data_IF_716314165096
#
_entry.id   IF_716314165096
#
_cell.length_a   1.000
_cell.length_b   1.000
_cell.length_c   1.000
_cell.angle_alpha   90.00
_cell.angle_beta   90.00
_cell.angle_gamma   90.00
#
_symmetry.space_group_name_H-M   'P 1'
#
loop_
_entity.id
_entity.type
_entity.pdbx_description
1 polymer ?
#
# COMPACT_ATOMS: atom_id res chain seq x y z
N UNK A 1 16.74 -13.93 2.92
CA UNK A 1 17.50 -12.61 3.58
C UNK A 1 16.05 -12.04 3.84
N UNK A 2 15.38 -11.46 5.24
CA UNK A 2 14.72 -11.39 5.45
C UNK A 2 14.78 -9.80 6.46
N UNK A 3 13.98 -8.67 5.04
CA UNK A 3 14.23 -7.62 6.12
C UNK A 3 12.86 -7.01 6.94
N UNK A 4 13.30 -7.12 8.00
CA UNK A 4 11.61 -6.99 9.33
C UNK A 4 11.80 -5.70 9.09
N UNK A 5 10.51 -5.40 9.27
CA UNK A 5 9.86 -4.05 9.46
C UNK A 5 9.54 -3.49 11.10
N UNK A 6 11.02 -3.13 11.58
CA UNK A 6 10.11 -2.62 13.12
C UNK A 6 9.16 -1.65 13.00
N UNK A 7 8.00 -1.15 13.03
CA UNK A 7 7.32 -0.02 12.98
C UNK A 7 7.39 -0.62 14.76
N UNK A 8 7.64 0.71 15.61
CA UNK A 8 7.33 0.97 16.98
C UNK A 8 6.31 2.00 16.78
N UNK A 9 5.16 1.35 17.63
CA UNK A 9 4.08 2.10 18.03
C UNK A 9 3.69 1.97 19.57
N UNK A 10 4.45 3.12 19.67
CA UNK A 10 3.78 3.87 21.10
C UNK A 10 1.92 3.62 21.28
N UNK A 11 2.09 2.95 21.98
CA UNK A 11 0.96 2.81 22.80
C UNK A 11 0.24 1.99 24.25
N UNK A 12 0.17 2.45 25.31
CA UNK A 12 0.44 2.50 26.43
C UNK A 12 -1.01 1.79 26.43
N UNK A 13 -1.27 0.60 28.17
CA UNK A 13 -2.93 0.03 28.36
C UNK A 13 -3.23 -0.42 27.61
N UNK A 14 -3.13 -1.54 28.41
CA UNK A 14 -4.73 -2.60 28.68
C UNK A 14 -5.64 -2.98 27.81
N UNK A 15 -5.49 -4.14 27.69
CA UNK A 15 -5.56 -5.84 28.08
C UNK A 15 -7.46 -6.04 28.35
N UNK A 16 -7.78 -6.58 27.18
CA UNK A 16 -9.05 -7.58 28.05
C UNK A 16 -9.08 -8.44 26.53
N UNK A 17 -9.16 -10.08 26.68
CA UNK A 17 -9.56 -10.87 25.93
C UNK A 17 -11.29 -10.37 25.86
N UNK A 18 -11.85 -10.82 24.62
CA UNK A 18 -13.13 -11.98 24.30
C UNK A 18 -12.91 -12.98 23.18
N UNK A 19 -12.76 -13.71 23.14
CA UNK A 19 -12.80 -14.89 22.37
C UNK A 19 -14.53 -15.41 21.65
N UNK A 20 -15.25 -14.35 20.99
CA UNK A 20 -16.03 -15.49 20.71
C UNK A 20 -16.62 -14.64 19.23
N UNK A 21 -16.57 -15.38 18.37
CA UNK A 21 -17.12 -16.16 16.64
C UNK A 21 -16.92 -16.66 15.82
N UNK A 22 -16.08 -18.25 15.66
CA UNK A 22 -15.47 -18.49 15.11
C UNK A 22 -16.61 -18.78 14.10
N UNK A 23 -16.99 -18.15 12.61
CA UNK A 23 -17.54 -18.10 11.44
C UNK A 23 -16.87 -17.91 10.63
N UNK A 24 -15.57 -19.10 10.18
CA UNK A 24 -15.91 -19.28 8.64
C UNK A 24 -15.32 -18.40 7.38
N UNK A 25 -14.38 -17.91 7.03
CA UNK A 25 -14.08 -18.31 5.55
C UNK A 25 -11.62 -18.80 5.95
N UNK A 26 -11.61 -20.04 5.81
CA UNK A 26 -10.80 -20.61 5.24
C UNK A 26 -9.67 -20.07 4.17
N UNK A 27 -8.95 -19.46 4.42
CA UNK A 27 -7.66 -19.01 3.90
C UNK A 27 -6.36 -18.83 4.58
N UNK A 28 -6.22 -19.87 4.14
CA UNK A 28 -4.90 -21.06 4.26
C UNK A 28 -3.65 -19.68 5.01
N UNK A 29 -2.71 -20.50 5.96
CA UNK A 29 -1.90 -20.67 6.46
C UNK A 29 -0.44 -19.36 6.78
N UNK A 30 -1.45 -17.91 7.20
CA UNK A 30 -0.46 -17.68 7.69
C UNK A 30 -1.62 -16.65 8.88
N UNK A 31 -0.90 -16.25 9.72
CA UNK A 31 -1.40 -15.63 10.95
C UNK A 31 -1.44 -14.11 11.00
N UNK A 32 -1.62 -14.36 9.83
CA UNK A 32 -1.67 -12.19 9.63
C UNK A 32 -3.00 -11.70 9.49
N UNK A 33 -2.88 -10.26 9.92
CA UNK A 33 -3.99 -9.09 9.61
C UNK A 33 -3.77 -8.55 8.15
N UNK A 34 -5.62 -9.35 8.07
CA UNK A 34 -6.14 -8.24 6.65
C UNK A 34 -6.45 -7.13 6.99
N UNK A 35 -6.50 -6.07 5.60
CA UNK A 35 -6.61 -5.30 5.75
C UNK A 35 -8.40 -5.12 5.96
N UNK A 36 -9.06 -5.81 5.50
CA UNK A 36 -10.39 -5.94 6.10
C UNK A 36 -10.74 -5.85 7.38
N UNK A 37 -10.31 -6.53 8.19
CA UNK A 37 -10.73 -6.24 9.72
C UNK A 37 -9.90 -5.13 10.48
N UNK A 38 -9.38 -4.10 10.06
CA UNK A 38 -9.09 -2.89 10.55
C UNK A 38 -10.09 -1.82 10.40
N UNK A 39 -9.74 -1.37 11.41
CA UNK A 39 -10.74 0.22 11.29
C UNK A 39 -9.99 1.45 11.17
N UNK A 40 -10.23 1.70 9.57
CA UNK A 40 -9.50 2.66 8.84
C UNK A 40 -9.65 4.12 9.19
N UNK A 41 -11.28 4.47 9.51
CA UNK A 41 -11.47 5.73 9.86
C UNK A 41 -10.96 6.63 10.54
N UNK A 42 -10.50 7.84 10.12
CA UNK A 42 -9.51 8.92 10.39
C UNK A 42 -8.39 8.70 10.40
N UNK A 43 -7.79 7.42 10.33
CA UNK A 43 -6.45 6.96 10.18
C UNK A 43 -5.45 7.38 8.82
N UNK A 44 -3.75 7.64 9.34
CA UNK A 44 -3.24 7.99 7.76
C UNK A 44 -2.82 6.52 7.94
N UNK A 45 -2.58 6.18 6.64
CA UNK A 45 -2.57 5.14 6.08
C UNK A 45 -0.82 5.14 5.31
N UNK A 46 -0.39 4.25 5.43
CA UNK A 46 1.58 4.08 5.13
C UNK A 46 1.05 3.12 4.15
N UNK A 47 0.60 2.87 2.78
CA UNK A 47 0.68 1.72 1.97
C UNK A 47 1.84 1.35 1.12
N UNK A 48 2.54 0.16 1.35
CA UNK A 48 3.92 -0.26 0.42
C UNK A 48 3.05 -0.62 -0.78
N UNK A 49 3.74 -0.24 -1.90
CA UNK A 49 2.64 -0.82 -3.35
C UNK A 49 4.07 -0.94 -4.21
N UNK A 50 3.39 -1.54 -5.13
CA UNK A 50 4.60 -2.25 -5.93
C UNK A 50 4.18 -1.72 -7.57
N UNK A 51 4.92 -0.62 -7.62
CA UNK A 51 4.87 0.01 -9.20
C UNK A 51 5.93 -0.28 -9.58
N UNK A 52 7.11 -0.95 -10.03
CA UNK A 52 7.75 -1.85 -10.89
C UNK A 52 7.42 -1.91 -11.83
N UNK A 53 6.98 -0.68 -13.00
CA UNK A 53 6.78 -0.86 -13.90
C UNK A 53 7.74 -0.84 -15.52
N UNK A 54 7.44 -1.29 -16.26
CA UNK A 54 8.55 -1.51 -17.30
C UNK A 54 8.41 0.30 -18.15
N UNK A 55 8.97 1.11 -18.46
CA UNK A 55 9.12 2.43 -18.88
C UNK A 55 10.20 2.75 -20.07
N UNK A 56 9.50 2.83 -20.61
CA UNK A 56 10.43 3.21 -22.23
C UNK A 56 10.48 5.11 -22.36
N UNK A 57 11.51 6.00 -22.33
CA UNK A 57 12.08 7.17 -22.77
C UNK A 57 10.88 8.27 -21.61
N UNK A 58 10.81 7.37 -20.65
CA UNK A 58 9.77 8.66 -19.35
C UNK A 58 8.44 7.85 -19.09
N UNK A 59 7.51 7.34 -20.55
CA UNK A 59 6.95 6.97 -20.17
C UNK A 59 6.11 5.57 -20.02
N UNK A 60 5.06 5.13 -19.53
CA UNK A 60 4.93 3.89 -19.40
C UNK A 60 4.61 3.01 -19.81
N UNK A 61 4.91 1.82 -20.33
CA UNK A 61 4.47 0.99 -21.47
C UNK A 61 3.39 0.11 -21.07
N UNK A 62 3.37 -0.47 -19.54
CA UNK A 62 2.48 -1.18 -18.98
C UNK A 62 1.80 -1.09 -18.08
N UNK A 63 0.29 -0.16 -17.78
CA UNK A 63 0.06 -0.35 -16.53
C UNK A 63 -1.07 -1.29 -15.86
N UNK A 64 -0.72 -2.35 -15.77
CA UNK A 64 -1.54 -3.47 -15.31
C UNK A 64 -1.35 -3.45 -13.64
N UNK A 65 0.30 -2.87 -13.08
CA UNK A 65 0.34 -3.07 -11.90
C UNK A 65 -0.32 -2.01 -10.84
N UNK A 66 -0.03 -0.92 -11.89
CA UNK A 66 -1.03 0.44 -10.75
C UNK A 66 -2.48 0.15 -10.98
N UNK A 67 -3.37 -0.56 -12.00
CA UNK A 67 -4.64 -0.60 -11.85
C UNK A 67 -4.99 -1.69 -10.78
N UNK A 68 -4.05 -2.82 -10.50
CA UNK A 68 -4.18 -3.58 -9.85
C UNK A 68 -4.31 -3.08 -8.61
N UNK A 69 -3.30 -1.75 -8.10
CA UNK A 69 -2.82 -1.23 -6.84
C UNK A 69 -4.65 -0.29 -6.84
N UNK A 70 -5.32 0.34 -7.82
CA UNK A 70 -6.17 1.03 -7.12
C UNK A 70 -7.31 0.50 -6.09
N UNK A 71 -7.45 -0.87 -6.42
CA UNK A 71 -8.77 -1.62 -5.81
C UNK A 71 -8.41 -1.47 -3.95
N UNK A 72 -7.45 -1.09 -3.71
CA UNK A 72 -7.03 -1.35 -2.07
C UNK A 72 -7.00 0.01 -2.34
N UNK A 73 -6.53 1.19 -3.29
CA UNK A 73 -6.49 2.61 -2.40
C UNK A 73 -7.73 2.75 -1.92
N UNK A 74 -8.56 2.34 -3.29
CA UNK A 74 -9.92 3.24 -3.05
C UNK A 74 -11.05 2.65 -2.02
N UNK A 75 -10.33 1.53 -1.84
CA UNK A 75 -11.36 0.74 0.11
C UNK A 75 -11.04 1.80 1.03
N UNK A 76 -9.51 1.75 0.71
CA UNK A 76 -9.10 2.48 1.63
C UNK A 76 -9.41 3.90 2.15
N UNK A 77 -10.08 4.35 0.89
CA UNK A 77 -10.49 6.27 1.27
C UNK A 77 -11.77 5.78 0.92
N UNK A 78 -12.98 4.70 1.15
CA UNK A 78 -13.84 4.43 1.02
C UNK A 78 -14.78 3.96 2.50
N UNK A 79 -13.38 3.92 3.23
CA UNK A 79 -13.15 3.52 4.34
C UNK A 79 -13.31 4.68 5.59
N UNK A 80 -13.17 5.74 5.07
CA UNK A 80 -12.80 6.75 5.42
C UNK A 80 -11.75 7.10 5.99
N UNK A 81 -10.58 6.80 5.40
CA UNK A 81 -9.32 7.11 5.72
C UNK A 81 -9.12 8.78 5.65
N UNK A 82 -8.07 9.27 6.44
CA UNK A 82 -7.88 10.39 6.55
C UNK A 82 -6.58 11.02 5.21
N UNK A 83 -5.50 9.95 5.75
CA UNK A 83 -4.62 10.47 4.29
C UNK A 83 -3.95 9.02 3.92
N UNK A 84 -3.75 8.74 2.53
CA UNK A 84 -3.27 7.34 2.02
C UNK A 84 -1.91 8.01 1.80
N UNK A 85 -0.37 7.61 2.48
CA UNK A 85 0.29 7.63 1.60
C UNK A 85 0.90 6.85 0.58
N UNK A 86 1.31 6.53 -0.22
CA UNK A 86 1.83 5.39 -1.63
C UNK A 86 3.47 5.23 -0.97
N UNK A 87 4.26 4.27 -1.02
CA UNK A 87 5.53 4.54 -1.16
C UNK A 87 5.80 3.34 -1.92
N UNK A 88 7.46 3.38 -3.35
CA UNK A 88 7.27 2.10 -4.05
C UNK A 88 8.51 2.80 -4.49
N UNK A 89 9.07 1.47 -4.96
CA UNK A 89 10.50 1.26 -5.79
C UNK A 89 10.12 1.23 -7.42
N UNK A 90 11.50 2.13 -8.00
CA UNK A 90 11.40 1.49 -9.38
C UNK A 90 12.74 1.09 -9.76
N UNK A 91 12.75 0.06 -10.71
CA UNK A 91 14.26 -0.83 -10.99
C UNK A 91 15.26 -0.95 -9.44
N UNK A 92 16.43 -0.39 -9.74
CA UNK A 92 17.32 -1.09 -9.21
C UNK A 92 18.29 0.66 -9.15
N UNK A 93 18.01 1.41 -8.28
CA UNK A 93 18.59 2.63 -8.35
C UNK A 93 19.93 2.54 -7.55
N UNK A 94 20.90 1.23 -6.34
CA UNK A 94 22.07 1.19 -6.33
C UNK A 94 22.72 2.13 -5.76
N UNK A 95 21.30 2.90 -4.85
CA UNK A 95 22.11 3.69 -3.88
C UNK A 95 21.98 4.93 -4.23
N UNK A 96 22.13 5.27 -5.37
CA UNK A 96 22.24 6.82 -6.42
C UNK A 96 21.12 7.34 -6.93
N UNK A 97 20.45 8.53 -7.00
CA UNK A 97 19.55 9.11 -7.15
C UNK A 97 19.69 9.77 -8.83
N UNK A 98 19.34 8.83 -9.45
CA UNK A 98 18.87 8.54 -10.59
C UNK A 98 17.88 9.07 -11.39
N UNK A 99 17.60 9.88 -12.10
CA UNK A 99 16.45 10.74 -12.60
C UNK A 99 15.60 9.34 -13.51
N UNK A 100 16.36 8.87 -13.97
CA UNK A 100 15.43 7.54 -15.00
C UNK A 100 14.63 6.91 -13.94
N UNK A 101 15.05 6.57 -12.69
CA UNK A 101 13.92 5.69 -11.81
C UNK A 101 13.38 6.95 -11.25
N UNK A 102 12.77 7.74 -11.65
CA UNK A 102 12.00 8.78 -10.62
C UNK A 102 10.09 8.04 -11.04
N UNK A 103 9.32 8.19 -9.87
CA UNK A 103 7.96 7.85 -9.75
C UNK A 103 7.61 9.14 -10.11
N UNK A 104 7.50 9.88 -10.99
CA UNK A 104 6.73 11.32 -11.96
C UNK A 104 6.24 10.52 -12.31
N UNK A 105 6.61 9.42 -13.20
CA UNK A 105 5.34 9.52 -14.69
C UNK A 105 4.04 8.98 -13.58
N UNK A 106 4.59 7.93 -12.64
CA UNK A 106 3.90 6.60 -11.84
C UNK A 106 2.67 7.81 -11.32
N UNK A 107 3.29 8.55 -10.52
CA UNK A 107 2.13 9.92 -10.21
C UNK A 107 1.19 10.60 -10.85
N UNK A 108 1.46 10.85 -11.75
CA UNK A 108 0.41 11.94 -13.34
C UNK A 108 -0.56 10.33 -13.77
N UNK A 109 0.04 9.03 -14.00
CA UNK A 109 -0.84 8.02 -14.26
C UNK A 109 -1.53 7.41 -13.41
N UNK A 110 -1.37 7.56 -11.79
CA UNK A 110 -1.83 7.62 -10.76
C UNK A 110 -3.06 8.40 -10.40
N UNK A 111 -2.93 10.14 -11.02
CA UNK A 111 -3.87 10.96 -10.84
C UNK A 111 -4.69 11.26 -11.67
N UNK A 112 -4.43 10.82 -13.23
CA UNK A 112 -4.83 10.52 -14.34
C UNK A 112 -6.64 8.91 -14.20
N UNK A 113 -6.10 8.44 -13.00
CA UNK A 113 -6.65 7.12 -13.20
C UNK A 113 -7.87 6.92 -12.18
N UNK A 114 -7.26 7.60 -10.95
CA UNK A 114 -8.10 8.39 -9.50
C UNK A 114 -9.29 9.41 -9.75
N UNK A 115 -8.85 10.16 -10.31
CA UNK A 115 -9.52 11.43 -10.91
C UNK A 115 -9.69 12.28 -9.72
N UNK A 116 -8.23 12.52 -9.27
CA UNK A 116 -8.04 12.85 -7.58
C UNK A 116 -7.11 13.47 -7.68
N UNK A 117 -7.06 15.06 -6.94
CA UNK A 117 -5.83 15.47 -6.46
C UNK A 117 -5.10 14.96 -5.44
#
# INVERSE_FOLDING_TARGET
MAFCFLILLLASSVCCLNATTQNHMNKMALNKLSVDLLNLAGKRILMRVDFNVPMKDGKITNNQRIVAALGTIKYVLDKGAKSVVLMSHLGRPDGNKNQKYSLKPVAEELKTLLKRD
#
